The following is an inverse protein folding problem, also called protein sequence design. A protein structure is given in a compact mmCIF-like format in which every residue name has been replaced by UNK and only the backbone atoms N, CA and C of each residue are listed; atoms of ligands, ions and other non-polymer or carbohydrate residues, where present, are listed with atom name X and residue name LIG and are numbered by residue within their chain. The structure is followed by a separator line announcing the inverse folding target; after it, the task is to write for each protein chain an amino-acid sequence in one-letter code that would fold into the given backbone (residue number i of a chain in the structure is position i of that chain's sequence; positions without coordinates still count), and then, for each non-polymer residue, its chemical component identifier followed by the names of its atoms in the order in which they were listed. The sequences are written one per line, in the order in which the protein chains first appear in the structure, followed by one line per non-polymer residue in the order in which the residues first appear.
data_IF_591652240782
#
_entry.id   IF_591652240782
#
_cell.length_a   1.000
_cell.length_b   1.000
_cell.length_c   1.000
_cell.angle_alpha   90.00
_cell.angle_beta   90.00
_cell.angle_gamma   90.00
#
_symmetry.space_group_name_H-M   'P 1'
#
loop_
_entity.id
_entity.type
_entity.pdbx_description
1 polymer ?
#
# COMPACT_ATOMS: atom_id res chain seq x y z
N UNK A 1 -1.07 -10.83 17.11
CA UNK A 1 -0.44 -10.75 15.77
C UNK A 1 0.27 -9.45 15.72
N UNK A 2 1.32 -9.60 15.03
CA UNK A 2 2.26 -8.37 15.21
C UNK A 2 2.03 -7.47 14.06
N UNK A 3 1.65 -5.95 14.24
CA UNK A 3 1.20 -5.31 12.76
C UNK A 3 2.21 -4.24 12.32
N UNK A 4 2.69 -3.96 10.85
CA UNK A 4 3.82 -2.77 11.39
C UNK A 4 2.72 -1.15 11.00
N UNK A 5 2.82 -0.13 11.73
CA UNK A 5 2.39 0.87 11.03
C UNK A 5 3.44 1.44 10.32
N UNK A 6 2.45 2.33 8.89
CA UNK A 6 3.28 3.29 8.02
C UNK A 6 1.87 3.99 7.92
N UNK A 7 2.68 5.57 7.34
CA UNK A 7 2.18 6.43 6.93
C UNK A 7 2.46 6.96 5.83
N UNK A 8 0.51 7.22 5.59
CA UNK A 8 0.97 7.65 3.95
C UNK A 8 -0.17 8.98 3.76
N UNK A 9 0.50 10.00 3.43
CA UNK A 9 -0.23 11.52 3.68
C UNK A 9 -1.18 11.69 4.89
N UNK A 10 -0.84 11.49 5.99
CA UNK A 10 -1.28 11.61 7.64
C UNK A 10 -2.14 10.73 7.90
N UNK A 11 -2.56 9.56 6.81
CA UNK A 11 -3.34 8.10 7.64
C UNK A 11 -2.12 7.35 7.81
N UNK A 12 -2.33 7.04 8.86
CA UNK A 12 -1.89 5.89 9.76
C UNK A 12 -2.53 4.19 9.78
N UNK A 13 -1.89 3.63 8.32
CA UNK A 13 -2.25 2.05 7.92
C UNK A 13 -1.37 1.30 8.81
N UNK A 14 -1.98 -0.06 9.08
CA UNK A 14 -1.44 -1.09 9.59
C UNK A 14 -1.35 -2.52 8.68
N UNK A 15 -0.42 -3.15 8.54
CA UNK A 15 -0.47 -4.38 8.19
C UNK A 15 0.34 -5.74 8.66
N UNK A 16 -0.22 -6.75 9.07
CA UNK A 16 0.28 -8.02 9.83
C UNK A 16 1.98 -7.70 9.32
N UNK A 17 2.61 -8.57 9.97
CA UNK A 17 4.36 -8.66 9.59
C UNK A 17 4.44 -10.08 8.74
N UNK A 18 3.28 -11.03 8.99
CA UNK A 18 3.22 -12.31 8.15
C UNK A 18 3.25 -12.04 6.79
N UNK A 19 2.12 -10.96 6.47
CA UNK A 19 1.56 -10.55 5.23
C UNK A 19 2.51 -9.20 4.91
N UNK A 20 3.50 -9.19 4.90
CA UNK A 20 4.81 -8.44 4.53
C UNK A 20 5.88 -8.91 3.80
N UNK A 21 6.38 -8.38 2.88
CA UNK A 21 7.47 -8.55 1.53
C UNK A 21 8.98 -7.88 2.34
N UNK A 22 9.28 -7.47 1.42
CA UNK A 22 10.46 -6.54 1.85
C UNK A 22 10.03 -5.19 1.69
N UNK A 23 10.36 -4.22 2.83
CA UNK A 23 10.76 -2.96 2.67
C UNK A 23 11.76 -2.12 2.21
N UNK A 24 11.60 -1.18 1.17
CA UNK A 24 12.75 -0.82 0.24
C UNK A 24 12.64 0.49 0.85
N UNK A 25 14.14 1.50 1.09
CA UNK A 25 14.25 2.46 0.86
C UNK A 25 14.23 3.20 -0.08
N UNK A 26 13.45 4.45 -0.31
CA UNK A 26 13.53 5.29 -1.79
C UNK A 26 14.17 6.34 -1.67
N UNK A 27 15.93 6.71 -2.27
CA UNK A 27 16.32 7.41 -1.48
C UNK A 27 16.24 8.60 -3.19
N UNK A 28 15.83 8.10 -3.81
CA UNK A 28 16.06 8.47 -5.19
C UNK A 28 14.91 8.27 -6.02
N UNK A 29 13.65 9.39 -6.60
CA UNK A 29 12.90 9.08 -7.64
C UNK A 29 12.70 8.41 -8.78
N UNK A 30 14.30 8.61 -9.05
CA UNK A 30 14.70 7.77 -10.62
C UNK A 30 14.49 6.32 -10.22
N UNK A 31 14.30 5.95 -8.91
CA UNK A 31 14.86 4.12 -8.58
C UNK A 31 13.39 4.25 -8.82
N UNK A 32 11.89 4.64 -9.22
CA UNK A 32 10.87 4.37 -9.41
C UNK A 32 10.28 4.92 -10.93
N UNK A 33 10.58 3.52 -11.54
CA UNK A 33 10.16 4.29 -13.12
C UNK A 33 8.77 4.81 -13.87
N UNK A 34 8.18 5.36 -13.87
CA UNK A 34 7.10 5.57 -14.66
C UNK A 34 6.55 4.72 -16.23
N UNK A 35 5.28 4.72 -16.04
CA UNK A 35 4.90 4.15 -17.54
C UNK A 35 3.81 5.16 -18.13
N UNK A 36 3.94 5.65 -19.50
CA UNK A 36 3.26 6.72 -19.83
C UNK A 36 2.26 5.94 -20.20
N UNK A 37 0.86 6.73 -19.96
CA UNK A 37 -0.74 6.43 -20.10
C UNK A 37 -0.98 5.83 -18.60
N UNK A 38 -0.13 5.44 -17.78
CA UNK A 38 -0.76 4.21 -16.57
C UNK A 38 -1.60 5.64 -15.53
N UNK A 39 -2.51 4.95 -15.41
CA UNK A 39 -3.31 5.74 -14.24
C UNK A 39 -2.63 5.93 -13.02
N UNK A 40 -3.19 7.26 -12.35
CA UNK A 40 -2.66 8.06 -11.62
C UNK A 40 -2.44 7.27 -9.82
N UNK A 41 -2.89 6.12 -9.47
CA UNK A 41 -2.59 5.29 -8.96
C UNK A 41 -1.54 4.23 -9.05
N UNK A 42 -0.52 4.12 -10.07
CA UNK A 42 0.37 3.52 -10.51
C UNK A 42 1.17 4.43 -10.89
N UNK A 43 2.80 4.06 -9.98
CA UNK A 43 3.51 5.43 -9.63
C UNK A 43 4.70 5.00 -10.86
N UNK A 44 5.05 3.58 -10.85
CA UNK A 44 6.00 2.95 -11.71
C UNK A 44 6.47 1.63 -11.74
N UNK A 45 7.88 1.52 -12.15
CA UNK A 45 8.06 -0.07 -11.77
C UNK A 45 9.52 0.04 -10.89
N UNK A 46 9.34 -0.40 -9.95
CA UNK A 46 11.01 -0.74 -9.22
C UNK A 46 11.86 -1.34 -9.39
N UNK A 47 12.51 -1.67 -10.04
CA UNK A 47 13.66 -2.85 -10.14
C UNK A 47 14.53 -3.77 -9.57
N UNK A 48 14.06 -4.74 -9.22
CA UNK A 48 15.03 -5.39 -8.15
C UNK A 48 15.79 -6.51 -8.36
N UNK A 49 16.37 -7.39 -8.22
CA UNK A 49 17.20 -7.91 -7.85
C UNK A 49 16.26 -9.79 -8.95
N UNK A 50 15.14 -10.01 -7.73
CA UNK A 50 14.73 -11.40 -8.35
C UNK A 50 13.09 -10.99 -8.97
N UNK A 51 12.69 -9.64 -8.89
CA UNK A 51 11.08 -9.24 -9.24
C UNK A 51 11.51 -7.85 -9.31
N UNK A 52 10.69 -7.54 -10.60
CA UNK A 52 10.30 -5.93 -10.68
C UNK A 52 9.04 -5.74 -10.07
N UNK A 53 9.17 -4.73 -8.70
CA UNK A 53 8.14 -4.03 -8.20
C UNK A 53 6.98 -3.01 -8.46
N UNK A 54 6.36 -3.36 -9.11
CA UNK A 54 5.14 -2.49 -9.14
C UNK A 54 4.81 -1.81 -8.33
N UNK A 55 5.04 -0.35 -7.94
CA UNK A 55 4.33 0.57 -6.92
C UNK A 55 3.11 1.28 -7.14
N UNK A 56 2.76 1.72 -6.53
CA UNK A 56 1.13 2.02 -6.08
C UNK A 56 1.61 3.15 -5.17
N UNK A 57 0.99 4.43 -5.74
CA UNK A 57 1.03 5.24 -5.23
C UNK A 57 -0.81 5.41 -4.22
N UNK A 58 0.45 5.22 -3.12
CA UNK A 58 -1.06 4.60 -2.25
C UNK A 58 -1.81 5.66 -1.58
N UNK A 59 -1.57 6.94 -1.72
CA UNK A 59 -2.43 7.91 -1.54
C UNK A 59 -3.47 7.98 -2.20
N UNK A 60 -3.32 8.18 -3.80
CA UNK A 60 -4.31 8.12 -4.85
C UNK A 60 -4.99 6.78 -4.35
N UNK A 61 -4.66 5.10 -4.23
CA UNK A 61 -6.00 4.71 -4.08
C UNK A 61 -6.38 4.42 -3.12
N UNK A 62 -6.29 4.93 -2.04
CA UNK A 62 -6.60 5.42 -0.79
C UNK A 62 -7.94 6.30 -0.98
N UNK A 63 -6.97 7.72 -1.23
CA UNK A 63 -7.95 8.67 -0.74
C UNK A 63 -9.10 8.82 -2.16
N UNK A 64 -8.80 8.27 -3.49
CA UNK A 64 -9.56 8.18 -5.05
C UNK A 64 -9.87 10.35 -4.99
N UNK A 65 -9.31 10.76 -5.48
CA UNK A 65 -9.62 11.90 -5.54
C UNK A 65 -9.43 13.37 -4.49
N UNK A 66 -9.34 13.05 -3.53
CA UNK A 66 -8.80 13.59 -2.21
C UNK A 66 -7.36 13.55 -1.58
N UNK A 67 -6.51 13.43 -2.64
CA UNK A 67 -5.13 13.37 -2.12
C UNK A 67 -4.55 14.77 -2.32
N UNK A 68 -3.77 14.68 -0.60
CA UNK A 68 -3.07 16.26 -0.64
C UNK A 68 -1.81 16.70 -1.66
N UNK A 69 -1.60 17.74 -2.30
CA UNK A 69 -1.03 18.30 -2.88
C UNK A 69 0.21 17.96 -2.99
N UNK A 70 1.12 17.79 -3.42
CA UNK A 70 2.38 17.01 -3.31
C UNK A 70 2.93 15.72 -2.46
N UNK A 71 1.34 14.86 -2.05
CA UNK A 71 1.41 13.54 -1.26
C UNK A 71 2.75 12.48 -1.67
N UNK A 72 2.71 12.48 -3.12
CA UNK A 72 3.58 11.72 -4.02
C UNK A 72 5.44 11.91 -3.76
N UNK A 73 5.44 13.32 -3.36
CA UNK A 73 6.84 14.22 -3.29
C UNK A 73 7.87 13.66 -1.77
N UNK A 74 6.34 12.82 -0.90
CA UNK A 74 6.75 12.77 0.18
C UNK A 74 7.45 11.06 0.96
N UNK A 75 6.68 10.12 -0.25
CA UNK A 75 7.34 8.67 -0.23
C UNK A 75 8.50 8.63 -0.09
N UNK A 76 9.25 7.86 0.97
CA UNK A 76 10.34 7.69 1.22
C UNK A 76 10.81 5.57 1.24
N UNK A 77 9.49 5.25 1.32
CA UNK A 77 9.68 3.50 1.08
C UNK A 77 8.53 2.98 0.47
N UNK A 78 9.34 1.77 -0.08
CA UNK A 78 8.04 0.68 -0.71
C UNK A 78 7.93 -0.12 0.26
N UNK A 79 6.65 -1.08 0.43
CA UNK A 79 6.65 -2.27 1.18
C UNK A 79 5.72 -3.39 0.28
N UNK A 80 6.49 -4.05 0.16
CA UNK A 80 6.13 -5.28 -0.60
C UNK A 80 4.65 -6.23 0.12
N UNK A 81 3.91 -6.43 -0.91
CA UNK A 81 2.83 -6.93 0.08
C UNK A 81 2.78 -8.83 -0.07
N UNK A 82 3.14 -9.06 0.82
CA UNK A 82 3.61 -10.71 0.55
C UNK A 82 4.51 -11.26 -0.02
N UNK A 83 3.76 -12.17 -1.23
CA UNK A 83 4.68 -12.92 -2.44
C UNK A 83 4.34 -11.60 -3.51
N UNK A 84 3.55 -11.03 -3.50
CA UNK A 84 3.34 -10.83 -4.95
C UNK A 84 4.21 -9.49 -5.35
N UNK A 85 4.11 -9.04 -6.58
CA UNK A 85 4.27 -8.19 -7.88
C UNK A 85 4.27 -6.85 -7.03
N UNK A 86 3.68 -6.60 -5.93
CA UNK A 86 2.73 -5.27 -5.69
C UNK A 86 3.57 -4.43 -4.44
N UNK A 87 3.77 -3.45 -4.74
CA UNK A 87 4.60 -2.56 -3.55
C UNK A 87 3.69 -0.98 -3.30
N UNK A 88 3.67 -0.45 -1.93
CA UNK A 88 2.82 0.12 -1.38
C UNK A 88 3.48 1.37 -1.34
N UNK A 89 3.86 2.73 -1.80
CA UNK A 89 4.76 3.44 -1.39
C UNK A 89 4.46 4.21 -0.38
N UNK A 90 5.10 4.36 0.64
CA UNK A 90 4.48 5.49 1.88
C UNK A 90 5.35 6.16 2.51
N UNK A 91 4.79 7.44 3.28
CA UNK A 91 5.72 8.71 3.92
C UNK A 91 6.50 8.03 4.84
N UNK A 92 6.01 7.17 5.84
CA UNK A 92 7.29 6.92 7.21
C UNK A 92 6.75 5.08 7.39
N UNK A 93 7.74 4.70 7.98
CA UNK A 93 7.40 3.35 8.73
C UNK A 93 7.48 3.88 10.22
N UNK A 94 6.69 3.19 10.76
CA UNK A 94 6.75 2.82 12.37
C UNK A 94 7.33 1.81 13.21
N UNK A 95 7.70 1.80 14.34
CA UNK A 95 7.66 0.47 15.05
C UNK A 95 6.64 -0.39 14.88
N UNK A 96 6.83 -1.80 14.90
CA UNK A 96 5.93 -3.28 14.68
C UNK A 96 4.83 -2.68 16.26
N UNK A 97 4.09 -3.61 16.05
CA UNK A 97 3.06 -3.89 18.04
C UNK A 97 2.22 -4.75 17.88
N UNK A 98 2.36 -5.40 19.01
CA UNK A 98 1.60 -6.54 19.04
C UNK A 98 -0.65 -6.27 18.89
N UNK A 99 -1.02 -6.49 18.18
CA UNK A 99 -2.24 -6.42 17.99
C UNK A 99 -3.29 -7.60 18.15
N UNK A 100 -3.99 -7.69 18.74
CA UNK A 100 -5.13 -8.34 19.53
C UNK A 100 -6.30 -8.24 18.74
N UNK A 101 -7.07 -9.38 18.14
CA UNK A 101 -8.33 -9.43 17.37
C UNK A 101 -9.41 -8.58 18.23
N UNK A 102 -9.50 -8.39 19.37
CA UNK A 102 -10.68 -7.46 20.28
C UNK A 102 -10.24 -6.11 20.29
N UNK A 103 -9.11 -5.90 19.78
CA UNK A 103 -8.61 -4.28 19.66
C UNK A 103 -9.10 -3.89 18.44
N UNK A 104 -9.39 -4.34 17.47
CA UNK A 104 -10.02 -4.71 16.06
C UNK A 104 -11.19 -4.36 15.72
N UNK A 105 -12.13 -3.04 15.24
CA UNK A 105 -13.67 -3.26 15.18
C UNK A 105 -13.61 -3.50 13.73
N UNK A 106 -13.72 -4.69 13.21
CA UNK A 106 -14.10 -5.12 11.99
C UNK A 106 -15.20 -5.02 11.31
N UNK A 107 -14.34 -4.81 10.07
CA UNK A 107 -15.86 -4.36 9.17
C UNK A 107 -16.68 -5.94 8.20
N UNK A 108 -17.80 -5.53 8.36
CA UNK A 108 -18.92 -6.74 7.94
C UNK A 108 -19.08 -6.10 6.41
N UNK A 109 -18.97 -5.25 6.29
CA UNK A 109 -20.00 -4.65 4.89
C UNK A 109 -18.52 -4.06 3.96
N UNK A 110 -17.80 -4.49 2.80
CA UNK A 110 -16.65 -4.03 2.38
C UNK A 110 -16.72 -3.73 0.95
N UNK A 111 -17.78 -3.33 0.80
CA UNK A 111 -18.57 -3.21 -0.70
C UNK A 111 -17.71 -1.54 -1.14
N UNK A 112 -17.29 -0.73 -0.65
CA UNK A 112 -17.00 0.80 -1.34
C UNK A 112 -15.07 0.44 -0.71
N UNK A 113 -14.43 -0.30 0.26
CA UNK A 113 -13.73 -0.21 0.44
C UNK A 113 -12.91 -1.77 0.86
N UNK A 114 -13.30 -2.85 0.13
CA UNK A 114 -12.51 -4.11 0.55
C UNK A 114 -11.37 -4.40 1.19
N UNK A 115 -10.39 -3.80 0.97
CA UNK A 115 -9.13 -4.06 1.35
C UNK A 115 -9.00 -3.68 2.45
N UNK A 116 -10.10 -2.52 3.49
CA UNK A 116 -10.09 -2.24 4.65
C UNK A 116 -10.60 -3.23 5.82
N UNK A 117 -10.47 -4.17 6.51
CA UNK A 117 -10.34 -4.98 7.27
C UNK A 117 -10.84 -4.30 8.23
N UNK A 118 -10.79 -3.31 8.82
CA UNK A 118 -11.55 -3.03 10.41
C UNK A 118 -10.08 -1.38 10.64
N UNK A 119 -10.68 -1.31 11.49
CA UNK A 119 -9.90 0.02 12.26
C UNK A 119 -9.22 -0.43 13.85
N UNK A 120 -8.00 -0.08 14.10
CA UNK A 120 -7.55 -0.38 14.98
C UNK A 120 -7.75 0.55 16.11
N UNK A 121 -8.62 0.73 17.41
CA UNK A 121 -8.87 1.75 17.94
C UNK A 121 -8.10 2.26 18.80
N UNK A 122 -6.91 1.97 19.53
CA UNK A 122 -5.77 2.71 20.05
C UNK A 122 -5.40 3.03 19.68
N UNK A 123 -4.96 2.91 18.20
CA UNK A 123 -3.63 3.37 17.42
C UNK A 123 -4.40 4.20 16.54
N UNK A 124 -5.75 4.07 16.15
CA UNK A 124 -6.09 5.43 15.21
C UNK A 124 -5.96 4.75 13.89
N UNK A 125 -5.73 3.69 13.77
CA UNK A 125 -5.07 3.23 11.98
C UNK A 125 -5.74 2.16 11.31
N UNK A 126 -5.83 1.92 10.15
CA UNK A 126 -6.57 1.43 9.36
C UNK A 126 -5.70 -0.17 8.99
N UNK A 127 -6.72 -1.20 9.89
CA UNK A 127 -6.09 -2.14 9.45
C UNK A 127 -6.10 -2.92 7.82
N UNK A 128 -5.09 -3.21 7.26
CA UNK A 128 -5.03 -3.36 5.79
C UNK A 128 -5.28 -5.02 5.65
N UNK A 129 -6.19 -5.37 4.80
CA UNK A 129 -6.59 -7.19 4.49
C UNK A 129 -5.65 -6.70 2.93
N UNK A 130 -4.58 -7.26 3.39
CA UNK A 130 -2.96 -7.51 2.49
C UNK A 130 -3.63 -8.29 0.50
N UNK A 131 -4.55 -9.61 1.62
CA UNK A 131 -4.68 -10.24 -0.16
C UNK A 131 -5.79 -9.64 -0.76
N UNK A 132 -6.73 -9.45 -0.46
CA UNK A 132 -7.73 -8.50 -0.79
C UNK A 132 -7.25 -7.30 -1.51
N UNK A 133 -6.43 -6.69 -1.08
CA UNK A 133 -5.69 -5.36 -1.41
C UNK A 133 -4.70 -6.11 -2.65
N UNK A 134 -3.93 -6.71 -2.43
CA UNK A 134 -3.48 -7.53 -4.21
C UNK A 134 -4.21 -7.64 -4.83
N UNK A 135 -5.28 -8.86 -4.56
CA UNK A 135 -6.50 -8.97 -5.68
C UNK A 135 -6.88 -7.86 -6.62
N UNK A 136 -7.27 -6.88 -6.18
CA UNK A 136 -7.79 -5.78 -6.71
C UNK A 136 -6.55 -4.99 -7.32
N UNK A 137 -5.68 -4.80 -7.43
CA UNK A 137 -4.00 -4.50 -7.86
C UNK A 137 -4.22 -5.07 -9.43
N UNK A 138 -4.60 -6.41 -8.91
CA UNK A 138 -4.54 -7.17 -10.10
C UNK A 138 -5.66 -6.88 -10.83
N UNK A 139 -6.46 -7.05 -10.62
CA UNK A 139 -8.12 -6.48 -11.50
C UNK A 139 -7.88 -5.66 -11.93
N UNK A 140 -6.77 -4.61 -11.16
CA UNK A 140 -7.57 -3.08 -12.20
C UNK A 140 -6.59 -3.00 -12.69
N UNK A 141 -4.82 -3.80 -12.61
CA UNK A 141 -4.53 -3.82 -14.26
C UNK A 141 -5.07 -4.55 -15.30
N UNK A 142 -5.70 -5.95 -14.95
CA UNK A 142 -6.21 -5.95 -15.88
C UNK A 142 -7.56 -5.49 -16.41
N UNK A 143 -8.19 -4.36 -15.70
CA UNK A 143 -9.35 -3.79 -16.60
C UNK A 143 -9.01 -2.56 -17.30
N UNK A 144 -7.34 -2.45 -17.18
CA UNK A 144 -7.11 -1.21 -17.37
C UNK A 144 -6.47 -1.82 -18.80
N UNK A 145 -6.02 -2.52 -19.12
CA UNK A 145 -5.51 -3.29 -20.11
C UNK A 145 -4.17 -2.61 -20.32
N UNK A 146 -3.62 -2.51 -18.55
CA UNK A 146 -2.20 -2.29 -18.32
C UNK A 146 -0.97 -2.90 -18.72
N UNK A 147 -0.14 -2.78 -19.67
CA UNK A 147 1.04 -3.83 -20.26
C UNK A 147 2.00 -3.52 -19.25
N UNK A 148 2.46 -3.66 -17.85
CA UNK A 148 3.42 -3.40 -17.11
C UNK A 148 4.46 -4.31 -17.14
N UNK A 149 4.47 -5.47 -17.97
CA UNK A 149 5.77 -6.27 -18.40
C UNK A 149 6.96 -5.75 -18.33
#
# INVERSE_FOLDING_TARGET
FECLIFTVAGLQLAVPLILLGAIHRVEDESEIRPIPGSPRWYMGMRPDRDQNLRVVDTAEWIMAGRVPENARDNYRFVIRLDNSEWGLACDDVAQSFTLRPDEVRWRSARSKRPWLAGTVIDHMCALIDVRTMADLLVRAEREQHLDLS
#
